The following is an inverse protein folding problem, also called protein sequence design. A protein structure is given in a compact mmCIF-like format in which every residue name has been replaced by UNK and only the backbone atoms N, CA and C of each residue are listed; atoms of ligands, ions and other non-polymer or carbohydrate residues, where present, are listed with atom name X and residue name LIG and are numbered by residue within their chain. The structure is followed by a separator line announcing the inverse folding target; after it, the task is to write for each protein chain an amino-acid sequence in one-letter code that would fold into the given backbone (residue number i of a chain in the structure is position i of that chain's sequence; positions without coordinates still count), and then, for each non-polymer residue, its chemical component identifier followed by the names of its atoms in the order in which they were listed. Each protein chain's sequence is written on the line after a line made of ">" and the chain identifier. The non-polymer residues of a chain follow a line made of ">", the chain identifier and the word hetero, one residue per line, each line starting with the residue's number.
data_IF_366253065323
#
_entry.id   IF_366253065323
#
_cell.length_a   1.000
_cell.length_b   1.000
_cell.length_c   1.000
_cell.angle_alpha   90.00
_cell.angle_beta   90.00
_cell.angle_gamma   90.00
#
_symmetry.space_group_name_H-M   'P 1'
#
loop_
_entity.id
_entity.type
_entity.pdbx_description
1 polymer ?
#
# COMPACT_ATOMS: atom_id res chain seq x y z
N UNK A 1 -0.18 24.42 19.19
CA UNK A 1 -0.27 23.70 17.81
C UNK A 1 0.39 23.54 16.40
N UNK A 2 0.40 22.68 15.65
CA UNK A 2 1.57 23.39 14.20
C UNK A 2 0.61 24.07 13.49
N UNK A 3 1.46 24.56 12.33
CA UNK A 3 0.98 25.60 11.53
C UNK A 3 -0.06 25.29 10.80
N UNK A 4 -2.05 25.57 10.51
CA UNK A 4 -2.28 25.49 9.12
C UNK A 4 -1.90 24.88 7.98
N UNK A 5 -2.51 23.52 7.83
CA UNK A 5 -1.28 22.85 6.71
C UNK A 5 -0.24 22.03 6.75
N UNK A 6 0.07 22.19 8.10
CA UNK A 6 1.04 20.84 8.24
C UNK A 6 0.85 19.52 9.13
N UNK A 7 -0.99 19.58 9.58
CA UNK A 7 -1.46 18.42 9.98
C UNK A 7 -0.92 17.16 9.50
N UNK A 8 -1.46 17.14 7.97
CA UNK A 8 -0.93 16.00 7.37
C UNK A 8 0.36 15.97 6.67
N UNK A 9 1.44 16.62 6.73
CA UNK A 9 2.53 16.71 6.23
C UNK A 9 3.00 15.49 6.18
N UNK A 10 3.29 15.32 7.29
CA UNK A 10 3.70 13.64 7.36
C UNK A 10 3.25 12.13 6.46
N UNK A 11 1.88 12.61 6.11
CA UNK A 11 1.32 11.72 5.59
C UNK A 11 1.45 11.25 4.26
N UNK A 12 1.77 12.33 3.62
CA UNK A 12 2.77 12.36 2.29
C UNK A 12 3.78 12.18 2.18
N UNK A 13 4.76 11.95 3.10
CA UNK A 13 5.86 11.08 3.12
C UNK A 13 5.60 10.09 3.83
N UNK A 14 4.94 9.30 4.22
CA UNK A 14 4.72 8.04 4.60
C UNK A 14 3.48 6.95 3.42
N UNK A 15 3.06 7.98 2.89
CA UNK A 15 2.87 7.13 1.84
C UNK A 15 3.56 6.89 0.88
N UNK A 16 5.04 8.02 0.24
CA UNK A 16 5.84 7.39 -0.34
C UNK A 16 6.15 6.24 -0.19
N UNK A 17 6.72 5.99 1.25
CA UNK A 17 7.23 5.07 2.22
C UNK A 17 6.19 3.50 1.95
N UNK A 18 5.21 3.69 2.14
CA UNK A 18 4.46 2.82 2.20
C UNK A 18 3.54 2.10 1.29
N UNK A 19 3.55 2.87 0.25
CA UNK A 19 3.05 2.41 -0.92
C UNK A 19 3.67 1.09 -1.89
N UNK A 20 2.75 -0.13 -1.94
CA UNK A 20 3.26 -0.95 -2.75
C UNK A 20 4.17 -0.62 -4.15
N UNK A 21 5.27 -0.88 -4.23
CA UNK A 21 6.44 -0.86 -5.68
C UNK A 21 6.23 -1.74 -6.57
N UNK A 22 5.92 -3.55 -6.10
CA UNK A 22 5.89 -4.69 -6.76
C UNK A 22 4.62 -5.14 -6.99
N UNK A 23 3.83 -5.67 -8.13
CA UNK A 23 2.70 -6.22 -7.42
C UNK A 23 3.17 -7.62 -6.59
N UNK A 24 2.37 -8.10 -6.14
CA UNK A 24 2.26 -9.30 -5.07
C UNK A 24 2.08 -10.85 -5.88
N UNK A 25 1.24 -10.42 -6.95
CA UNK A 25 1.24 -11.97 -7.63
C UNK A 25 2.01 -11.97 -8.53
N UNK A 26 3.14 -10.83 -9.32
CA UNK A 26 3.68 -11.11 -10.55
C UNK A 26 5.08 -10.35 -10.25
N UNK A 27 5.79 -9.91 -9.49
CA UNK A 27 6.47 -9.22 -8.88
C UNK A 27 7.10 -8.11 -9.77
N UNK A 28 5.99 -7.93 -11.06
CA UNK A 28 6.36 -6.60 -12.09
C UNK A 28 5.81 -5.14 -11.02
N UNK A 29 6.41 -4.09 -11.51
CA UNK A 29 6.66 -2.49 -10.73
C UNK A 29 5.15 -2.56 -11.40
N UNK A 30 4.95 -1.51 -10.08
CA UNK A 30 3.02 -0.94 -10.11
C UNK A 30 3.38 0.43 -10.85
N UNK A 31 4.30 0.92 -11.31
CA UNK A 31 4.43 2.56 -11.79
C UNK A 31 3.78 2.86 -12.48
N UNK A 32 3.31 1.36 -13.82
CA UNK A 32 2.29 1.29 -14.78
C UNK A 32 0.70 1.09 -14.60
N UNK A 33 0.86 0.62 -13.08
CA UNK A 33 -0.40 0.27 -12.45
C UNK A 33 -1.75 1.63 -11.80
N UNK A 34 -2.53 0.92 -11.53
CA UNK A 34 -3.43 1.91 -10.44
C UNK A 34 -2.93 1.91 -9.10
N UNK A 35 -2.32 2.65 -8.13
CA UNK A 35 -2.56 2.77 -6.77
C UNK A 35 -3.28 3.75 -6.26
N UNK A 36 -3.90 3.85 -5.50
CA UNK A 36 -4.92 4.62 -4.94
C UNK A 36 -4.69 4.34 -3.37
N UNK A 37 -4.43 5.37 -2.15
CA UNK A 37 -5.28 5.19 -1.27
C UNK A 37 -6.21 5.62 -0.27
N UNK A 38 -6.48 5.04 0.90
CA UNK A 38 -7.67 5.78 1.33
C UNK A 38 -7.78 5.19 2.57
N UNK A 39 -8.98 5.48 3.79
CA UNK A 39 -9.00 5.30 4.86
C UNK A 39 -10.40 4.55 5.45
N UNK A 40 -9.81 3.44 6.15
CA UNK A 40 -11.21 2.32 6.36
C UNK A 40 -10.83 3.02 8.01
N UNK A 41 -11.73 3.95 9.48
CA UNK A 41 -11.47 4.16 10.41
C UNK A 41 -10.40 4.39 10.66
N UNK A 42 -9.17 3.50 11.21
CA UNK A 42 -7.79 4.09 11.41
C UNK A 42 -6.71 3.24 10.36
N UNK A 43 -7.69 2.43 9.55
CA UNK A 43 -6.54 1.26 8.41
C UNK A 43 -6.06 2.36 7.66
N UNK A 44 -4.87 2.11 6.78
CA UNK A 44 -4.83 2.89 5.69
C UNK A 44 -4.74 1.48 4.65
N UNK A 45 -5.19 1.98 3.43
CA UNK A 45 -5.82 0.71 2.31
C UNK A 45 -5.30 1.15 0.88
N UNK A 46 -4.40 0.53 0.41
CA UNK A 46 -4.16 0.55 -0.92
C UNK A 46 -4.75 -0.16 -2.27
N UNK A 47 -5.89 0.28 -3.20
CA UNK A 47 -6.02 -0.08 -3.78
C UNK A 47 -5.32 -0.45 -5.00
N UNK A 48 -5.17 -1.78 -5.34
CA UNK A 48 -3.71 -1.79 -6.48
C UNK A 48 -4.21 -2.37 -7.80
N UNK A 49 -4.66 -2.11 -8.80
CA UNK A 49 -4.02 -2.67 -10.47
C UNK A 49 -2.66 -2.84 -10.62
N UNK A 50 -2.88 -4.09 -10.84
CA UNK A 50 -1.25 -4.47 -12.17
C UNK A 50 -1.67 -4.05 -13.52
N UNK A 51 -0.75 -3.53 -14.03
CA UNK A 51 -0.92 -3.57 -15.52
C UNK A 51 -0.27 -5.00 -16.66
N UNK A 52 0.36 -5.59 -15.63
CA UNK A 52 0.90 -6.67 -16.27
C UNK A 52 0.19 -8.19 -16.25
N UNK A 53 -0.10 -8.35 -14.96
CA UNK A 53 -0.81 -10.07 -14.53
C UNK A 53 -2.32 -9.26 -15.03
N UNK A 54 -2.77 -8.17 -14.57
CA UNK A 54 -4.12 -7.85 -14.45
C UNK A 54 -5.02 -7.92 -12.78
N UNK A 55 -3.78 -7.93 -12.30
CA UNK A 55 -4.60 -8.70 -10.85
C UNK A 55 -5.18 -7.03 -10.03
N UNK A 56 -5.64 -7.35 -9.35
CA UNK A 56 -6.65 -6.03 -8.20
C UNK A 56 -6.57 -6.90 -7.52
N UNK A 57 -6.39 -5.56 -5.77
CA UNK A 57 -6.80 -6.30 -4.65
C UNK A 57 -6.08 -5.03 -3.74
N UNK A 58 -6.61 -5.38 -2.59
CA UNK A 58 -6.64 -3.84 -1.41
C UNK A 58 -5.23 -4.73 -1.03
N UNK A 59 -4.42 -3.67 -0.15
CA UNK A 59 -2.99 -4.08 0.08
C UNK A 59 -3.39 -2.96 1.14
N UNK A 60 -2.64 -3.62 2.65
CA UNK A 60 -3.15 -3.03 3.85
C UNK A 60 -2.03 -3.55 4.50
N UNK A 61 -1.46 -2.68 5.93
CA UNK A 61 -0.28 -2.34 6.57
C UNK A 61 -0.23 -3.10 7.47
N UNK A 62 0.21 -3.84 8.40
CA UNK A 62 0.90 -4.05 9.73
C UNK A 62 2.07 -4.06 10.22
N UNK A 63 1.49 -3.93 11.36
CA UNK A 63 3.32 -4.02 12.40
C UNK A 63 3.65 -5.52 12.10
N UNK A 64 3.35 -6.42 12.14
CA UNK A 64 3.95 -8.17 12.57
C UNK A 64 2.74 -8.62 11.80
N UNK A 65 3.37 -9.56 10.73
CA UNK A 65 3.03 -10.82 10.54
C UNK A 65 3.60 -12.00 10.79
N UNK A 66 2.44 -12.93 11.42
CA UNK A 66 2.91 -14.25 11.59
C UNK A 66 2.30 -15.16 10.14
N UNK A 67 3.20 -16.32 9.80
CA UNK A 67 2.96 -17.01 8.50
C UNK A 67 3.56 -18.42 8.95
N UNK A 68 2.53 -19.03 8.59
CA UNK A 68 3.22 -20.72 8.48
C UNK A 68 3.34 -21.37 6.91
N UNK A 69 4.57 -21.81 6.71
CA UNK A 69 4.77 -22.33 5.33
C UNK A 69 4.17 -24.00 5.63
N UNK A 70 3.25 -24.56 4.77
CA UNK A 70 3.52 -26.18 5.18
C UNK A 70 4.57 -27.04 4.54
N UNK A 71 5.08 -27.72 5.05
CA UNK A 71 6.12 -28.65 4.41
C UNK A 71 5.45 -29.37 2.72
N UNK A 72 6.47 -29.12 2.14
CA UNK A 72 6.11 -29.70 0.52
C UNK A 72 6.80 -30.69 0.04
#
# INVERSE_FOLDING_TARGET
>A
MPPPGDWFASDAAHHLLDKPKFCPRCAASLDRGLLSEWWSGAERVFLTWCAECRWTGNVVLFDHAIIEEPEH
#
